data_IF_653254356353
#
_entry.id   IF_653254356353
#
_cell.length_a   1.000
_cell.length_b   1.000
_cell.length_c   1.000
_cell.angle_alpha   90.00
_cell.angle_beta   90.00
_cell.angle_gamma   90.00
#
_symmetry.space_group_name_H-M   'P 1'
#
loop_
_entity.id
_entity.type
_entity.pdbx_description
1 polymer ?
#
# COMPACT_ATOMS: atom_id res chain seq x y z
N UNK A 1 1.13 -1.82 -19.37
CA UNK A 1 0.26 -1.47 -17.86
C UNK A 1 -0.35 -2.86 -17.52
N UNK A 2 0.05 -3.48 -16.26
CA UNK A 2 0.27 -4.65 -16.23
C UNK A 2 -1.47 -4.41 -15.36
N UNK A 3 -2.05 -5.85 -15.27
CA UNK A 3 -3.31 -6.17 -14.50
C UNK A 3 -3.06 -5.53 -13.35
N UNK A 4 -2.29 -5.73 -12.20
CA UNK A 4 -1.71 -5.11 -11.02
C UNK A 4 -2.07 -4.24 -11.08
N UNK A 5 -1.14 -3.13 -11.84
CA UNK A 5 -1.28 -1.91 -12.05
C UNK A 5 -2.39 -1.53 -12.16
N UNK A 6 -2.87 -1.67 -13.41
CA UNK A 6 -4.86 -1.41 -13.90
C UNK A 6 -5.78 -1.75 -12.32
N UNK A 7 -5.25 -2.56 -10.96
CA UNK A 7 -5.97 -2.88 -9.71
C UNK A 7 -5.23 -1.51 -9.02
N UNK A 8 -4.24 -1.23 -9.03
CA UNK A 8 -3.40 -0.17 -8.35
C UNK A 8 -4.48 1.06 -8.60
N UNK A 9 -4.51 1.24 -9.99
CA UNK A 9 -5.02 2.97 -10.50
C UNK A 9 -6.61 2.39 -10.15
N UNK A 10 -7.21 1.27 -10.14
CA UNK A 10 -8.67 1.37 -9.63
C UNK A 10 -9.06 1.66 -8.63
N UNK A 11 -8.19 1.31 -7.27
CA UNK A 11 -8.02 1.38 -5.86
C UNK A 11 -8.17 3.29 -6.05
N UNK A 12 -6.56 3.50 -6.52
CA UNK A 12 -6.33 5.22 -6.47
C UNK A 12 -8.29 5.67 -7.01
N UNK A 13 -8.59 5.58 -7.94
CA UNK A 13 -9.96 6.60 -8.55
C UNK A 13 -11.04 5.95 -7.79
N UNK A 14 -11.26 4.78 -7.07
CA UNK A 14 -12.11 4.90 -6.15
C UNK A 14 -12.34 5.75 -4.86
N UNK A 15 -10.95 5.80 -4.35
CA UNK A 15 -10.29 6.32 -2.87
C UNK A 15 -10.63 7.64 -3.91
N UNK A 16 -9.97 8.14 -4.62
CA UNK A 16 -9.86 9.82 -4.74
C UNK A 16 -11.44 10.05 -4.64
N UNK A 17 -12.49 9.44 -5.43
CA UNK A 17 -13.56 9.78 -5.36
C UNK A 17 -14.30 9.52 -4.08
N UNK A 18 -14.05 8.80 -2.98
CA UNK A 18 -14.79 8.60 -1.90
C UNK A 18 -13.94 9.46 -0.52
N UNK A 19 -12.58 9.75 -0.70
CA UNK A 19 -12.14 10.36 0.54
C UNK A 19 -10.76 11.06 0.13
N UNK A 20 -10.93 11.81 -1.54
CA UNK A 20 -10.21 13.00 -1.30
C UNK A 20 -8.49 12.28 -1.28
N UNK A 21 -8.18 10.79 -1.50
CA UNK A 21 -6.63 10.33 -1.69
C UNK A 21 -6.10 10.69 -3.26
N UNK A 22 -4.97 11.70 -3.39
CA UNK A 22 -4.10 11.77 -4.34
C UNK A 22 -2.96 10.74 -4.84
N UNK A 23 -2.92 10.66 -6.14
CA UNK A 23 -1.46 9.73 -6.61
C UNK A 23 -0.59 10.61 -6.33
N UNK A 24 0.73 10.63 -5.98
CA UNK A 24 2.06 10.83 -5.92
C UNK A 24 3.32 9.74 -6.44
N UNK A 25 4.21 9.99 -6.08
CA UNK A 25 5.54 8.92 -5.94
C UNK A 25 6.34 9.08 -4.49
N UNK A 26 7.00 8.06 -4.11
CA UNK A 26 7.65 7.62 -3.09
C UNK A 26 8.47 6.38 -3.79
N UNK A 27 9.58 6.82 -3.25
CA UNK A 27 10.93 5.59 -3.66
C UNK A 27 10.84 5.27 -5.32
N UNK A 28 10.18 6.16 -5.84
CA UNK A 28 10.41 5.93 -7.45
C UNK A 28 9.58 5.35 -7.85
N UNK A 29 8.70 5.19 -6.83
CA UNK A 29 7.34 4.25 -7.24
C UNK A 29 5.95 5.09 -7.57
N UNK A 30 4.92 4.51 -8.01
CA UNK A 30 3.19 5.43 -7.68
C UNK A 30 2.83 4.83 -6.04
N UNK A 31 2.16 6.21 -5.41
CA UNK A 31 1.86 5.54 -3.97
C UNK A 31 0.57 6.69 -4.09
N UNK A 32 -0.21 6.29 -3.24
CA UNK A 32 -1.30 6.59 -2.70
C UNK A 32 -1.44 7.91 -1.50
N UNK A 33 -2.16 9.27 -0.94
CA UNK A 33 -1.51 10.04 -0.37
C UNK A 33 -3.00 10.17 -0.20
N UNK A 34 -3.25 10.69 1.55
CA UNK A 34 -4.01 11.57 2.00
C UNK A 34 -3.10 12.46 3.26
N UNK A 35 -3.84 13.95 2.87
CA UNK A 35 -2.94 15.24 3.33
C UNK A 35 -1.71 14.83 3.70
N UNK A 36 -0.90 14.74 2.77
CA UNK A 36 0.85 14.71 2.28
C UNK A 36 1.26 13.25 2.68
N UNK A 37 -0.02 12.60 3.30
CA UNK A 37 1.11 11.50 4.40
C UNK A 37 0.67 10.50 3.41
N UNK A 38 2.05 9.32 3.17
CA UNK A 38 1.82 8.03 1.62
C UNK A 38 0.77 7.30 2.62
N UNK A 39 -0.04 6.12 2.13
CA UNK A 39 -0.65 5.29 2.97
C UNK A 39 -0.17 3.90 1.98
N UNK A 40 0.09 3.75 0.80
CA UNK A 40 -0.04 2.78 0.06
C UNK A 40 0.76 3.10 -1.22
N UNK A 41 0.90 2.33 -1.40
CA UNK A 41 2.30 2.12 -2.71
C UNK A 41 2.68 0.78 -3.94
N UNK A 42 2.45 1.09 -4.87
CA UNK A 42 2.54 -0.05 -6.25
C UNK A 42 4.08 -0.44 -6.46
N UNK A 43 4.96 -1.13 -6.15
CA UNK A 43 6.17 -1.60 -6.08
C UNK A 43 6.38 -3.30 -6.57
N UNK A 44 7.23 -3.02 -7.54
CA UNK A 44 7.86 -3.88 -8.20
C UNK A 44 6.43 -4.74 -8.47
N UNK A 45 5.42 -4.84 -8.74
CA UNK A 45 4.09 -4.97 -9.26
C UNK A 45 3.41 -5.58 -8.09
N UNK A 46 3.94 -5.13 -7.13
CA UNK A 46 3.52 -5.74 -5.44
C UNK A 46 2.62 -4.22 -5.18
N UNK A 47 2.09 -4.55 -3.91
CA UNK A 47 1.25 -3.45 -3.22
C UNK A 47 2.10 -3.50 -2.04
N UNK A 48 2.49 -1.98 -1.36
CA UNK A 48 3.30 -2.02 -0.06
C UNK A 48 1.89 -1.20 0.90
N UNK A 49 1.55 -1.39 1.88
CA UNK A 49 0.81 -0.49 3.07
C UNK A 49 1.82 -0.10 4.23
N UNK A 50 1.02 1.11 4.77
CA UNK A 50 1.54 1.91 5.96
C UNK A 50 0.56 0.77 6.52
N UNK A 51 0.90 0.08 7.52
CA UNK A 51 0.21 -0.73 8.44
C UNK A 51 1.08 -1.33 9.37
N UNK A 52 0.82 -1.33 10.93
CA UNK A 52 1.14 -2.32 11.71
C UNK A 52 1.25 -3.86 11.31
N UNK A 53 2.69 -4.81 11.49
CA UNK A 53 2.81 -6.26 11.67
C UNK A 53 1.96 -6.95 11.87
N UNK A 54 0.60 -6.64 11.78
CA UNK A 54 -0.37 -7.88 12.20
C UNK A 54 0.02 -9.12 12.02
N UNK A 55 -0.30 -10.15 13.22
CA UNK A 55 0.10 -11.28 12.60
C UNK A 55 -0.49 -12.04 11.51
N UNK A 56 -2.03 -11.83 11.85
CA UNK A 56 -2.88 -12.31 10.75
C UNK A 56 -2.43 -12.00 9.34
N UNK A 57 -1.90 -10.74 8.82
CA UNK A 57 -1.85 -10.29 7.60
C UNK A 57 0.16 -11.12 7.41
N UNK A 58 0.92 -11.05 8.35
CA UNK A 58 2.26 -11.48 8.15
C UNK A 58 1.75 -13.04 8.06
N UNK A 59 1.14 -13.42 8.70
CA UNK A 59 0.93 -14.82 8.06
C UNK A 59 0.50 -15.36 6.65
N UNK A 60 0.24 -14.51 5.93
CA UNK A 60 0.13 -14.90 4.60
C UNK A 60 1.30 -14.87 3.99
N UNK A 61 1.47 -16.10 2.70
CA UNK A 61 1.99 -16.66 2.17
C UNK A 61 3.19 -14.88 1.31
N UNK A 62 4.28 -14.73 1.48
CA UNK A 62 5.03 -13.81 0.73
C UNK A 62 5.34 -12.64 1.99
N UNK A 63 3.98 -11.93 2.53
CA UNK A 63 4.05 -11.28 2.93
C UNK A 63 5.14 -10.99 3.83
N UNK A 64 5.66 -9.73 3.73
CA UNK A 64 6.73 -9.22 4.60
C UNK A 64 7.10 -7.74 4.82
N UNK A 65 7.88 -7.24 5.60
CA UNK A 65 8.01 -6.00 6.15
C UNK A 65 8.76 -5.47 4.73
N UNK A 66 7.88 -4.60 4.27
CA UNK A 66 8.87 -3.43 3.30
C UNK A 66 10.53 -2.86 3.55
N UNK A 67 11.19 -3.39 2.30
CA UNK A 67 12.67 -3.14 2.04
C UNK A 67 12.70 -2.34 1.00
N UNK A 68 12.55 -1.07 1.06
CA UNK A 68 13.03 -0.09 -0.40
C UNK A 68 14.43 -0.35 -0.47
N UNK A 69 15.44 -0.66 0.33
CA UNK A 69 16.83 -1.02 -0.11
C UNK A 69 17.48 -2.18 0.30
N UNK A 70 18.42 -2.81 -0.06
CA UNK A 70 19.28 -3.85 0.77
C UNK A 70 19.32 -3.51 2.00
N UNK A 71 19.27 -4.47 3.51
CA UNK A 71 19.61 -3.92 4.71
C UNK A 71 18.59 -2.94 5.38
N UNK A 72 17.54 -2.33 4.76
CA UNK A 72 16.94 -1.54 5.29
C UNK A 72 15.54 -1.57 5.31
N UNK A 73 14.80 -2.17 6.22
CA UNK A 73 13.43 -2.54 6.45
C UNK A 73 13.07 -1.60 7.18
N UNK A 74 11.63 -1.02 6.32
CA UNK A 74 10.76 0.42 6.83
C UNK A 74 10.11 -0.20 7.63
N UNK A 75 9.93 -0.47 9.03
CA UNK A 75 8.90 -0.89 9.95
C UNK A 75 7.46 0.08 10.20
N UNK A 76 6.29 -0.61 9.87
CA UNK A 76 5.13 -0.66 9.82
C UNK A 76 4.67 -0.03 8.58
N UNK A 77 5.23 -1.36 7.47
CA UNK A 77 4.92 -0.92 6.15
C UNK A 77 5.48 -2.12 5.45
N UNK A 78 4.09 -2.75 5.08
CA UNK A 78 4.34 -4.47 4.73
C UNK A 78 4.27 -4.68 3.23
N UNK A 79 4.82 -5.47 2.71
CA UNK A 79 4.78 -5.35 1.39
C UNK A 79 3.94 -6.97 0.72
N UNK A 80 3.01 -6.72 -0.24
CA UNK A 80 2.29 -7.71 -0.44
C UNK A 80 1.55 -8.55 -1.66
N UNK A 81 2.47 -9.27 -1.84
CA UNK A 81 2.77 -9.97 -2.87
C UNK A 81 1.59 -9.81 -4.26
N UNK A 82 1.30 -9.81 -5.52
CA UNK A 82 0.19 -9.65 -6.47
C UNK A 82 -0.86 -11.20 -5.93
N UNK A 83 -0.34 -12.36 -6.14
CA UNK A 83 -1.10 -13.51 -5.82
C UNK A 83 -2.19 -13.12 -4.59
N UNK A 84 -1.89 -11.86 -3.73
CA UNK A 84 -3.01 -11.44 -2.40
C UNK A 84 -3.70 -10.26 -3.59
N UNK A 85 -3.78 -9.84 -4.54
CA UNK A 85 -4.50 -8.53 -5.38
C UNK A 85 -5.86 -8.62 -4.73
N UNK A 86 -6.39 -9.48 -4.50
CA UNK A 86 -8.11 -9.83 -4.29
C UNK A 86 -8.33 -8.79 -2.72
N UNK A 87 -7.40 -8.86 -2.24
CA UNK A 87 -7.31 -8.18 -0.87
C UNK A 87 -6.82 -6.73 -0.84
N UNK A 88 -6.13 -6.02 -2.39
CA UNK A 88 -5.32 -4.90 -1.99
C UNK A 88 -6.48 -3.95 -1.52
N UNK A 89 -7.30 -3.11 -2.07
CA UNK A 89 -8.28 -2.88 -1.76
C UNK A 89 -9.06 -2.42 -0.37
N UNK A 90 -9.54 -3.22 0.26
CA UNK A 90 -9.11 -3.53 1.74
C UNK A 90 -8.63 -3.18 2.37
N UNK A 91 -7.40 -3.16 2.21
CA UNK A 91 -5.88 -3.06 3.20
C UNK A 91 -5.44 -1.78 2.19
N UNK A 92 -6.09 -1.38 1.02
CA UNK A 92 -5.86 0.51 1.54
C UNK A 92 -6.64 1.41 2.26
N UNK A 93 -7.63 0.68 2.50
CA UNK A 93 -9.03 1.23 3.08
C UNK A 93 -8.68 1.38 4.66
N UNK A 94 -8.12 0.31 5.01
CA UNK A 94 -6.96 0.03 6.16
C UNK A 94 -6.18 0.78 6.55
N UNK A 95 -5.28 1.12 5.52
CA UNK A 95 -3.67 1.87 5.52
C UNK A 95 -4.12 3.10 5.60
N UNK A 96 -5.37 3.60 5.03
CA UNK A 96 -5.95 4.87 4.73
C UNK A 96 -6.54 5.33 6.37
N UNK A 97 -7.35 4.26 6.88
CA UNK A 97 -7.67 4.62 7.97
C UNK A 97 -6.41 5.02 9.25
N UNK A 98 -5.50 3.96 9.29
CA UNK A 98 -4.44 3.80 10.44
C UNK A 98 -3.90 5.35 10.20
N UNK A 99 -3.62 5.73 8.90
CA UNK A 99 -2.80 7.01 8.38
C UNK A 99 -3.34 8.06 9.19
N UNK A 100 -4.84 8.19 8.92
CA UNK A 100 -5.32 9.65 9.24
C UNK A 100 -5.48 9.17 11.10
N UNK A 101 -5.22 8.06 11.74
CA UNK A 101 -5.56 8.42 13.38
C UNK A 101 -4.04 8.76 13.73
N UNK A 102 -2.63 8.91 12.96
CA UNK A 102 -1.74 9.44 13.49
C UNK A 102 -1.46 10.46 13.24
N UNK A 103 -1.47 11.21 14.41
CA UNK A 103 -1.13 12.51 14.50
C UNK A 103 -0.09 13.38 13.48
#
# INVERSE_FOLDING_TARGET
MSQYEMAFNEIASHLNLTDHVVKGNMFGAKCLKINKKAFAMFYQEEMVFKLPAEESLMSLEGVRTFEPMPGRPMNGWVQVPNRHSGQWEELSVKALNYVRQLN
#
